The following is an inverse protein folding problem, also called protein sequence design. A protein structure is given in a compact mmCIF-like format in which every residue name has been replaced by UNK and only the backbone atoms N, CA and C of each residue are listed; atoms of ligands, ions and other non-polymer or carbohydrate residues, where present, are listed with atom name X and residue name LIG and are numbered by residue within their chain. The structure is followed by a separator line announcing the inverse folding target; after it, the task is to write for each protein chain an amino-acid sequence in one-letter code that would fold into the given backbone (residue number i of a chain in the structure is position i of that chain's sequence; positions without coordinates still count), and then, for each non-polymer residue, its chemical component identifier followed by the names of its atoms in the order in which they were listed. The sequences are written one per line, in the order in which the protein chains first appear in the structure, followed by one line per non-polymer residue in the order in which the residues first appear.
data_IF_088676014624
#
_entry.id   IF_088676014624
#
_cell.length_a   1.000
_cell.length_b   1.000
_cell.length_c   1.000
_cell.angle_alpha   90.00
_cell.angle_beta   90.00
_cell.angle_gamma   90.00
#
_symmetry.space_group_name_H-M   'P 1'
#
loop_
_entity.id
_entity.type
_entity.pdbx_description
1 polymer ?
#
# COMPACT_ATOMS: atom_id res chain seq x y z
N UNK A 1 18.68 -8.28 3.46
CA UNK A 1 17.89 -9.17 4.23
C UNK A 1 16.73 -8.18 4.04
N UNK A 2 15.62 -8.69 3.87
CA UNK A 2 14.55 -7.87 3.74
C UNK A 2 13.49 -7.76 4.94
N UNK A 3 13.36 -7.12 5.50
CA UNK A 3 12.46 -6.58 6.80
C UNK A 3 10.74 -7.13 6.31
N UNK A 4 10.02 -7.73 6.61
CA UNK A 4 8.78 -8.58 5.96
C UNK A 4 7.75 -7.57 7.03
N UNK A 5 7.49 -6.23 6.55
CA UNK A 5 6.22 -5.75 7.46
C UNK A 5 5.13 -5.87 7.15
N UNK A 6 4.88 -6.55 8.39
CA UNK A 6 2.66 -6.99 8.59
C UNK A 6 1.96 -5.52 8.86
N UNK A 7 0.91 -5.46 7.92
CA UNK A 7 0.24 -3.32 8.24
C UNK A 7 -0.66 -4.06 8.80
N UNK A 8 -1.13 -3.50 9.78
CA UNK A 8 -2.74 -3.47 10.41
C UNK A 8 -3.97 -3.98 9.57
N UNK A 9 -4.77 -5.15 9.51
CA UNK A 9 -6.05 -5.14 8.52
C UNK A 9 -6.69 -3.83 8.08
N UNK A 10 -7.32 -2.90 8.57
CA UNK A 10 -7.53 -1.54 8.72
C UNK A 10 -6.78 -1.12 7.48
N UNK A 11 -5.42 -0.66 7.86
CA UNK A 11 -4.95 -0.32 6.79
C UNK A 11 -5.15 -1.03 5.28
N UNK A 12 -5.19 -2.60 5.47
CA UNK A 12 -4.94 -3.27 3.88
C UNK A 12 -6.01 -2.37 3.06
N UNK A 13 -7.37 -2.81 4.17
CA UNK A 13 -8.51 -2.47 3.74
C UNK A 13 -8.94 -1.26 3.11
N UNK A 14 -8.27 -0.14 3.41
CA UNK A 14 -8.00 1.20 3.36
C UNK A 14 -7.48 1.51 1.69
N UNK A 15 -6.40 0.30 1.73
CA UNK A 15 -5.42 0.00 0.45
C UNK A 15 -6.66 -0.22 -0.58
N UNK A 16 -7.10 -0.77 -0.34
CA UNK A 16 -8.01 -1.75 -1.39
C UNK A 16 -9.08 -1.26 -1.57
N UNK A 17 -9.48 -0.18 -0.88
CA UNK A 17 -10.67 1.32 -1.46
C UNK A 17 -9.92 1.89 -2.03
N UNK A 18 -9.07 2.33 -2.12
CA UNK A 18 -8.95 4.05 -2.89
C UNK A 18 -7.88 2.82 -3.96
N UNK A 19 -7.60 2.05 -4.24
CA UNK A 19 -7.00 1.23 -5.28
C UNK A 19 -8.30 0.73 -5.88
N UNK A 20 -9.69 0.57 -5.33
CA UNK A 20 -10.69 0.65 -6.27
C UNK A 20 -11.41 1.82 -6.80
N UNK A 21 -10.90 3.06 -5.66
CA UNK A 21 -11.52 4.08 -6.21
C UNK A 21 -10.44 5.09 -7.74
N UNK A 22 -9.80 3.88 -7.71
CA UNK A 22 -8.94 4.05 -9.01
C UNK A 22 -7.06 5.12 -8.65
N UNK A 23 -7.07 5.16 -7.33
CA UNK A 23 -5.91 6.15 -6.69
C UNK A 23 -5.13 5.44 -7.06
N UNK A 24 -3.78 6.12 -7.73
CA UNK A 24 -2.64 5.64 -8.20
C UNK A 24 -1.69 4.61 -6.59
N UNK A 25 -0.70 3.88 -7.21
CA UNK A 25 -0.26 2.61 -6.19
C UNK A 25 0.77 3.38 -5.35
N UNK A 26 1.43 4.39 -6.12
CA UNK A 26 2.45 4.98 -5.54
C UNK A 26 1.83 6.16 -4.14
N UNK A 27 0.91 6.68 -4.69
CA UNK A 27 -0.23 7.92 -3.99
C UNK A 27 -0.93 7.18 -2.40
N UNK A 28 -1.09 5.82 -2.50
CA UNK A 28 -1.98 4.70 -1.74
C UNK A 28 -0.86 4.41 -0.88
N UNK A 29 0.33 4.20 -1.20
CA UNK A 29 1.56 3.94 -0.76
C UNK A 29 1.71 4.75 0.43
N UNK A 30 1.85 5.82 0.17
CA UNK A 30 2.64 7.20 0.47
C UNK A 30 1.07 7.68 1.66
N UNK A 31 -0.11 8.07 1.48
CA UNK A 31 -0.78 8.19 2.47
C UNK A 31 -0.90 7.27 3.53
N UNK A 32 -0.84 5.66 3.33
CA UNK A 32 -1.17 4.93 4.27
C UNK A 32 0.66 4.45 4.76
N UNK A 33 1.59 5.21 4.47
CA UNK A 33 2.54 4.53 5.04
C UNK A 33 3.58 3.57 5.10
N UNK A 34 2.91 2.90 3.45
CA UNK A 34 3.23 1.54 3.23
C UNK A 34 4.71 1.60 2.88
N UNK A 35 5.63 1.05 2.95
CA UNK A 35 7.24 1.17 2.28
C UNK A 35 6.93 -0.45 1.82
N UNK A 36 6.17 -0.49 0.67
CA UNK A 36 6.80 -1.93 -0.09
C UNK A 36 6.67 -1.68 -1.74
N UNK A 37 7.81 -0.88 -1.67
CA UNK A 37 8.29 -0.55 -3.09
C UNK A 37 8.49 -1.57 -4.70
N UNK A 38 8.20 -2.94 -4.38
CA UNK A 38 7.85 -3.71 -5.18
C UNK A 38 6.55 -3.65 -5.78
N UNK A 39 5.90 -3.45 -4.97
CA UNK A 39 4.65 -2.81 -5.45
C UNK A 39 4.30 -1.27 -7.27
N UNK A 40 5.29 -0.61 -6.72
CA UNK A 40 5.66 0.56 -7.87
C UNK A 40 5.97 0.12 -9.04
N UNK A 41 6.14 -1.49 -8.86
CA UNK A 41 7.07 -2.30 -10.47
C UNK A 41 6.06 -2.60 -10.94
N UNK A 42 4.88 -2.05 -11.15
CA UNK A 42 3.95 -2.83 -12.35
C UNK A 42 4.45 -2.54 -13.24
#
# INVERSE_FOLDING_TARGET
MVTRVSYPVKVKEEAIRLRMAGVPVAEVMERLGIKNNSQLRV
#
